data_IF_422387688036
#
_entry.id   IF_422387688036
#
_cell.length_a   1.000
_cell.length_b   1.000
_cell.length_c   1.000
_cell.angle_alpha   90.00
_cell.angle_beta   90.00
_cell.angle_gamma   90.00
#
_symmetry.space_group_name_H-M   'P 1'
#
loop_
_entity.id
_entity.type
_entity.pdbx_description
1 polymer ?
#
# COMPACT_ATOMS: atom_id res chain seq x y z
N UNK A 1 30.61 7.64 -10.04
CA UNK A 1 31.78 6.55 -9.71
C UNK A 1 32.71 6.89 -10.71
N UNK A 2 34.33 7.06 -10.33
CA UNK A 2 35.40 6.56 -11.21
C UNK A 2 35.05 5.20 -11.58
N UNK A 3 35.63 5.25 -13.21
CA UNK A 3 35.65 3.68 -13.69
C UNK A 3 36.54 2.93 -12.87
N UNK A 4 36.57 1.61 -13.17
CA UNK A 4 36.49 0.14 -12.20
C UNK A 4 38.59 0.37 -11.66
N UNK A 5 39.04 1.15 -12.82
CA UNK A 5 40.20 0.58 -12.54
C UNK A 5 41.05 2.18 -12.16
N UNK A 6 40.20 3.38 -11.58
CA UNK A 6 40.96 4.65 -11.21
C UNK A 6 40.31 4.76 -9.66
N UNK A 7 41.63 5.10 -8.68
CA UNK A 7 41.42 5.27 -7.22
C UNK A 7 40.15 6.36 -7.01
N UNK A 8 39.64 5.80 -6.09
CA UNK A 8 38.26 6.86 -6.01
C UNK A 8 39.42 8.21 -5.13
N UNK A 9 38.47 9.58 -5.59
CA UNK A 9 39.06 10.85 -5.12
C UNK A 9 39.00 10.97 -3.41
N UNK A 10 40.13 11.67 -3.05
CA UNK A 10 40.63 11.63 -1.34
C UNK A 10 39.87 12.33 -0.75
N UNK A 11 39.61 12.21 0.17
CA UNK A 11 38.90 13.39 1.35
C UNK A 11 38.96 14.71 0.29
N UNK A 12 39.87 15.69 1.11
CA UNK A 12 40.44 16.72 0.35
C UNK A 12 40.22 17.09 -1.01
N UNK A 13 39.47 16.20 -1.87
CA UNK A 13 39.04 16.21 -3.30
C UNK A 13 37.76 16.34 -3.40
N UNK A 14 37.28 15.21 -2.62
CA UNK A 14 35.80 15.12 -2.47
C UNK A 14 35.11 16.65 -1.98
N UNK A 15 35.59 17.23 -0.92
CA UNK A 15 35.45 18.32 -0.05
C UNK A 15 35.84 19.48 -1.35
N UNK A 16 36.85 19.59 -2.38
CA UNK A 16 36.96 20.47 -3.42
C UNK A 16 35.83 20.48 -4.00
N UNK A 17 35.30 19.41 -4.83
CA UNK A 17 34.64 19.38 -5.65
C UNK A 17 33.12 19.50 -5.43
N UNK A 18 33.00 18.86 -3.58
CA UNK A 18 31.74 19.09 -3.43
C UNK A 18 31.29 20.79 -3.07
N UNK A 19 32.59 22.04 -2.64
CA UNK A 19 32.56 23.24 -2.45
C UNK A 19 32.25 23.54 -3.88
N UNK A 20 33.03 23.06 -5.20
CA UNK A 20 32.67 23.79 -6.43
C UNK A 20 31.32 23.24 -6.55
N UNK A 21 30.87 22.37 -6.67
CA UNK A 21 29.19 22.42 -7.09
C UNK A 21 28.38 23.08 -6.27
N UNK A 22 28.66 23.17 -4.98
CA UNK A 22 28.09 24.33 -3.99
C UNK A 22 28.29 26.07 -4.88
N UNK A 23 29.28 26.00 -5.22
CA UNK A 23 29.64 27.17 -5.53
C UNK A 23 29.02 27.53 -7.30
N UNK A 24 29.74 26.38 -8.07
CA UNK A 24 28.44 26.46 -9.39
C UNK A 24 26.85 26.75 -9.05
N UNK A 25 26.10 25.97 -8.32
CA UNK A 25 24.92 25.84 -7.77
C UNK A 25 24.36 26.99 -7.78
N UNK A 26 25.31 28.30 -6.86
CA UNK A 26 25.07 29.34 -6.48
C UNK A 26 25.63 30.55 -7.66
N UNK A 27 25.96 30.04 -8.45
CA UNK A 27 26.56 30.93 -9.65
C UNK A 27 25.22 30.90 -11.03
N UNK A 28 25.10 29.63 -11.09
CA UNK A 28 23.88 29.55 -11.82
C UNK A 28 22.34 30.34 -12.02
N UNK A 29 22.80 31.13 -10.44
CA UNK A 29 21.34 31.96 -10.43
C UNK A 29 20.32 31.03 -9.86
N UNK A 30 18.94 31.77 -9.85
CA UNK A 30 17.69 30.91 -9.39
C UNK A 30 17.67 30.42 -11.05
N UNK A 31 18.08 28.97 -11.22
CA UNK A 31 17.32 28.37 -12.69
C UNK A 31 16.33 28.23 -12.42
N UNK A 32 15.30 28.94 -13.66
CA UNK A 32 13.80 29.19 -14.60
C UNK A 32 13.31 27.83 -13.88
N UNK A 33 12.22 29.28 -13.04
CA UNK A 33 11.43 28.11 -11.83
C UNK A 33 10.52 26.88 -13.10
N UNK A 34 10.88 25.63 -13.16
CA UNK A 34 9.81 24.27 -13.07
C UNK A 34 9.56 24.00 -12.65
N UNK A 35 8.10 23.53 -12.92
CA UNK A 35 7.79 22.34 -11.87
C UNK A 35 8.53 21.59 -12.61
N UNK A 36 8.55 20.47 -11.26
CA UNK A 36 8.79 19.02 -10.92
C UNK A 36 8.46 18.36 -12.41
N UNK A 37 9.21 17.43 -12.75
CA UNK A 37 8.33 16.32 -13.72
C UNK A 37 7.56 15.02 -12.96
N UNK A 38 6.95 14.33 -13.25
CA UNK A 38 6.07 13.39 -12.87
C UNK A 38 6.69 12.71 -11.87
N UNK A 39 8.27 12.15 -12.62
CA UNK A 39 9.17 11.60 -11.83
C UNK A 39 9.66 12.05 -10.29
N UNK A 40 10.08 12.93 -10.21
CA UNK A 40 10.54 14.63 -9.65
C UNK A 40 10.03 14.23 -8.71
N UNK A 41 8.52 14.75 -8.99
CA UNK A 41 7.60 14.74 -8.21
C UNK A 41 7.05 13.52 -7.18
N UNK A 42 6.95 12.49 -7.51
CA UNK A 42 6.23 10.89 -7.12
C UNK A 42 7.52 11.07 -6.12
N UNK A 43 8.79 11.31 -6.49
CA UNK A 43 10.11 11.06 -5.24
C UNK A 43 9.48 12.13 -4.54
N UNK A 44 9.39 13.52 -4.23
CA UNK A 44 9.37 14.52 -3.42
C UNK A 44 8.11 14.38 -2.62
N UNK A 45 7.04 13.65 -3.26
CA UNK A 45 5.79 13.25 -1.82
C UNK A 45 6.29 12.43 -1.23
N UNK A 46 6.88 10.88 -1.93
CA UNK A 46 7.34 9.92 -0.96
C UNK A 46 8.53 10.67 -0.14
N UNK A 47 9.57 11.32 -0.39
CA UNK A 47 10.11 11.97 0.82
C UNK A 47 9.57 12.54 1.71
N UNK A 48 8.94 13.60 1.39
CA UNK A 48 7.96 14.42 2.30
C UNK A 48 6.94 14.00 3.17
N UNK A 49 6.31 12.94 2.69
CA UNK A 49 5.25 12.00 3.79
C UNK A 49 5.80 10.96 4.51
N UNK A 50 7.19 10.53 3.81
CA UNK A 50 7.90 9.07 4.01
C UNK A 50 7.03 7.68 4.06
N UNK A 51 5.93 8.56 2.93
CA UNK A 51 4.94 7.17 2.29
C UNK A 51 5.51 6.73 1.31
N UNK A 52 5.31 5.11 1.23
CA UNK A 52 5.87 4.20 0.38
C UNK A 52 4.98 4.07 -1.23
N UNK A 53 3.49 5.27 -1.07
CA UNK A 53 2.83 4.98 -2.42
C UNK A 53 3.24 5.84 -4.05
N UNK A 54 2.98 5.27 -4.47
CA UNK A 54 3.05 6.10 -6.10
C UNK A 54 2.23 7.06 -6.66
N UNK A 55 2.56 7.76 -5.86
CA UNK A 55 1.62 9.67 -6.06
C UNK A 55 1.86 9.76 -7.85
N UNK A 56 2.94 9.35 -8.28
CA UNK A 56 3.71 10.15 -9.86
C UNK A 56 2.38 9.57 -10.68
N UNK A 57 1.92 8.46 -10.44
CA UNK A 57 0.53 7.85 -11.63
C UNK A 57 -0.25 8.78 -11.81
N UNK A 58 -1.09 9.50 -10.86
CA UNK A 58 -2.04 10.42 -11.18
C UNK A 58 -1.98 12.36 -11.96
N UNK A 59 -0.01 12.11 -11.75
CA UNK A 59 0.14 13.51 -12.04
C UNK A 59 -0.16 13.24 -14.01
N UNK A 60 -0.33 14.43 -14.75
CA UNK A 60 0.02 14.52 -15.84
C UNK A 60 0.96 14.27 -16.55
N UNK A 61 0.92 13.79 -17.62
CA UNK A 61 1.92 13.24 -18.63
C UNK A 61 2.96 14.52 -18.88
N UNK A 62 4.48 14.65 -18.89
CA UNK A 62 5.55 15.42 -19.21
C UNK A 62 5.69 15.52 -20.52
N UNK A 63 5.72 16.84 -20.99
CA UNK A 63 5.80 17.19 -22.32
C UNK A 63 7.66 16.64 -22.78
N UNK A 64 7.85 16.20 -24.00
CA UNK A 64 9.41 15.68 -24.21
C UNK A 64 10.01 16.97 -25.19
N UNK A 65 10.95 17.82 -24.86
CA UNK A 65 11.63 18.61 -26.03
C UNK A 65 12.84 17.66 -26.31
N UNK A 66 13.29 17.81 -27.27
CA UNK A 66 14.19 16.76 -28.02
C UNK A 66 14.25 15.47 -27.81
N UNK A 67 13.02 15.07 -27.51
CA UNK A 67 12.90 13.53 -26.52
C UNK A 67 13.06 13.35 -25.19
N UNK A 68 13.50 14.41 -24.56
CA UNK A 68 13.25 14.74 -23.13
C UNK A 68 12.62 15.12 -22.16
N UNK A 69 12.36 14.21 -21.22
CA UNK A 69 11.26 14.43 -20.29
C UNK A 69 11.28 15.98 -19.20
N UNK A 70 12.43 16.39 -19.06
CA UNK A 70 13.61 17.51 -18.20
C UNK A 70 13.54 18.46 -18.77
N UNK A 71 13.50 18.93 -20.11
CA UNK A 71 13.41 20.44 -20.80
C UNK A 71 12.51 21.33 -19.79
N UNK A 72 13.03 22.21 -19.46
CA UNK A 72 11.46 23.40 -18.88
C UNK A 72 10.69 23.69 -19.58
N UNK A 73 11.10 23.95 -21.25
CA UNK A 73 9.63 24.26 -22.31
C UNK A 73 9.18 23.52 -22.48
N UNK A 74 8.97 22.09 -22.24
CA UNK A 74 8.17 20.66 -22.59
C UNK A 74 7.68 20.82 -21.35
N UNK A 75 7.27 21.43 -19.99
CA UNK A 75 7.15 21.21 -18.99
C UNK A 75 6.21 22.77 -18.54
N UNK A 76 5.47 23.18 -19.72
CA UNK A 76 4.74 24.25 -19.36
C UNK A 76 3.54 23.94 -18.87
N UNK A 77 2.80 24.25 -18.05
CA UNK A 77 1.46 23.67 -17.76
C UNK A 77 -0.06 24.30 -18.78
N UNK A 78 -0.58 23.41 -18.91
CA UNK A 78 -2.32 23.79 -19.31
C UNK A 78 -3.33 24.22 -17.66
N UNK A 79 -4.13 24.66 -17.93
CA UNK A 79 -4.99 25.04 -16.68
C UNK A 79 -5.25 23.60 -15.74
N UNK A 80 -5.24 22.90 -17.07
CA UNK A 80 -6.15 21.56 -16.48
C UNK A 80 -4.64 20.95 -15.74
N UNK A 81 -3.90 20.77 -16.09
CA UNK A 81 -2.52 19.70 -15.69
C UNK A 81 -2.03 20.58 -14.43
N UNK A 82 -2.42 22.02 -13.88
CA UNK A 82 -2.58 22.88 -12.75
C UNK A 82 -3.11 21.95 -12.09
N UNK A 83 -4.88 22.05 -12.24
CA UNK A 83 -5.57 21.44 -11.35
C UNK A 83 -5.96 20.36 -11.19
N UNK A 84 -4.64 19.32 -11.95
CA UNK A 84 -4.51 17.83 -11.94
C UNK A 84 -3.69 17.50 -10.55
N UNK A 85 -2.47 18.61 -10.24
CA UNK A 85 -1.14 18.39 -9.58
C UNK A 85 -1.83 19.20 -8.44
N UNK A 86 -2.64 20.14 -8.10
CA UNK A 86 -3.67 20.34 -6.84
C UNK A 86 -4.39 19.22 -6.17
N UNK A 87 -5.03 18.54 -7.31
CA UNK A 87 -6.40 17.72 -6.46
C UNK A 87 -4.92 16.35 -6.19
N UNK A 88 -3.74 15.76 -7.15
CA UNK A 88 -2.91 14.84 -6.49
C UNK A 88 -2.39 15.15 -5.16
N UNK A 89 -2.01 16.96 -4.77
CA UNK A 89 -1.22 17.40 -3.73
C UNK A 89 -1.72 17.48 -2.34
N UNK A 90 -3.29 17.36 -2.67
CA UNK A 90 -4.55 17.14 -1.76
C UNK A 90 -4.51 16.03 -1.22
N UNK A 91 -4.33 14.70 -1.91
CA UNK A 91 -4.37 13.26 -2.00
C UNK A 91 -3.17 12.64 -1.15
N UNK A 92 -2.14 13.58 -1.51
CA UNK A 92 -0.60 13.17 -0.94
C UNK A 92 -0.84 13.46 0.73
N UNK A 93 -1.66 14.71 0.84
CA UNK A 93 -1.71 15.20 2.48
C UNK A 93 -2.57 14.18 2.83
N UNK A 94 -3.74 13.86 2.33
CA UNK A 94 -5.00 13.22 2.86
C UNK A 94 -4.52 11.94 3.52
N UNK A 95 -3.86 11.24 2.94
CA UNK A 95 -3.07 10.20 3.36
C UNK A 95 -1.92 10.32 4.56
N UNK A 96 -1.87 11.50 5.32
CA UNK A 96 -1.12 11.48 6.70
C UNK A 96 -1.98 12.08 7.67
N UNK A 97 -1.25 12.25 8.90
CA UNK A 97 -2.27 12.77 10.04
C UNK A 97 -0.87 13.55 10.45
N UNK A 98 -1.37 14.44 11.95
CA UNK A 98 -0.05 14.87 12.88
C UNK A 98 -0.20 13.74 14.18
N UNK A 99 -1.31 14.45 14.89
CA UNK A 99 -1.23 13.85 16.40
C UNK A 99 -2.71 13.01 16.42
N UNK A 100 -3.65 13.38 15.53
CA UNK A 100 -5.22 12.50 15.46
C UNK A 100 -5.04 10.83 15.58
N UNK A 101 -5.81 10.35 16.03
CA UNK A 101 -5.78 8.90 15.88
C UNK A 101 -5.92 8.36 14.88
N UNK A 102 -5.77 7.26 13.80
CA UNK A 102 -5.86 7.19 12.71
C UNK A 102 -7.13 6.84 12.79
N UNK A 103 -8.81 7.62 11.78
CA UNK A 103 -9.94 6.84 11.24
C UNK A 103 -10.07 5.70 10.71
N UNK A 104 -8.70 5.15 10.53
CA UNK A 104 -9.56 3.98 9.67
C UNK A 104 -9.71 2.62 10.44
N UNK A 105 -10.78 1.78 10.09
CA UNK A 105 -11.37 0.50 10.68
C UNK A 105 -10.36 -0.42 10.00
N UNK A 106 -9.34 -1.17 11.17
CA UNK A 106 -8.85 -2.09 10.86
C UNK A 106 -9.53 -3.80 10.92
N UNK A 107 -9.32 -4.34 9.49
CA UNK A 107 -10.10 -5.87 9.15
C UNK A 107 -9.03 -6.63 9.79
N UNK A 108 -8.53 -7.09 10.91
CA UNK A 108 -7.62 -7.82 11.53
C UNK A 108 -8.41 -9.23 11.20
N UNK A 109 -7.07 -10.44 10.63
CA UNK A 109 -7.48 -12.18 11.23
C UNK A 109 -6.42 -12.34 11.34
N UNK A 110 -6.23 -13.58 12.89
CA UNK A 110 -5.43 -14.48 13.38
C UNK A 110 -5.61 -15.93 13.05
N UNK A 111 -4.76 -16.57 11.74
CA UNK A 111 -5.49 -17.63 11.23
C UNK A 111 -4.56 -18.61 11.74
N UNK A 112 -3.52 -18.39 13.18
CA UNK A 112 -2.57 -19.50 13.48
C UNK A 112 -3.64 -20.04 14.21
N UNK A 113 -3.41 -21.31 14.30
CA UNK A 113 -4.00 -22.58 15.38
C UNK A 113 -5.74 -22.78 15.37
N UNK A 114 -6.45 -22.01 14.16
CA UNK A 114 -7.57 -21.54 14.03
C UNK A 114 -8.67 -23.07 13.32
N UNK A 115 -9.51 -23.31 13.48
CA UNK A 115 -9.91 -24.85 12.79
C UNK A 115 -10.75 -24.36 11.54
N UNK A 116 -11.23 -23.25 11.49
CA UNK A 116 -12.53 -22.92 10.81
C UNK A 116 -12.10 -20.84 10.29
N UNK A 117 -11.44 -20.93 9.19
CA UNK A 117 -11.14 -20.13 8.34
C UNK A 117 -12.14 -19.27 8.17
N UNK A 118 -13.51 -19.27 7.90
CA UNK A 118 -14.64 -18.77 8.15
C UNK A 118 -15.08 -17.90 9.14
N UNK A 119 -15.49 -18.66 10.11
CA UNK A 119 -15.73 -18.21 11.26
C UNK A 119 -14.39 -16.90 11.68
N UNK A 120 -12.94 -16.85 11.88
CA UNK A 120 -12.15 -16.27 11.62
C UNK A 120 -12.42 -14.57 11.31
N UNK A 121 -13.40 -14.51 10.65
CA UNK A 121 -13.88 -13.36 9.11
C UNK A 121 -15.22 -12.93 9.44
N UNK A 122 -16.00 -13.52 10.53
CA UNK A 122 -17.48 -13.02 10.94
C UNK A 122 -17.39 -11.75 11.76
N UNK A 123 -16.50 -11.50 12.53
CA UNK A 123 -16.28 -10.04 12.32
C UNK A 123 -16.17 -9.17 11.62
N UNK A 124 -15.65 -9.47 10.42
CA UNK A 124 -15.62 -8.38 9.57
C UNK A 124 -17.22 -8.18 8.93
N UNK A 125 -17.39 -9.24 9.04
CA UNK A 125 -19.57 -8.86 8.29
C UNK A 125 -20.13 -7.95 8.47
N UNK A 126 -19.56 -7.94 9.98
CA UNK A 126 -20.66 -6.98 11.19
C UNK A 126 -19.90 -5.47 10.11
N UNK A 127 -18.97 -5.50 9.96
CA UNK A 127 -18.13 -3.97 9.15
C UNK A 127 -18.38 -3.96 7.84
N UNK A 128 -19.00 -4.47 6.44
CA UNK A 128 -19.55 -5.23 5.26
C UNK A 128 -18.36 -5.45 4.56
N UNK A 129 -17.43 -6.58 5.49
CA UNK A 129 -15.95 -6.99 4.81
C UNK A 129 -16.65 -8.43 4.86
N UNK A 130 -15.65 -8.66 3.98
CA UNK A 130 -16.16 -10.29 3.89
C UNK A 130 -14.77 -11.09 3.49
N UNK A 131 -14.68 -12.15 3.20
CA UNK A 131 -13.48 -13.20 2.60
C UNK A 131 -14.03 -14.44 2.04
N UNK A 132 -13.68 -14.55 0.50
CA UNK A 132 -13.67 -15.40 -0.31
C UNK A 132 -13.31 -16.20 -1.02
N UNK A 133 -13.57 -17.42 -1.51
CA UNK A 133 -12.71 -18.37 -1.87
C UNK A 133 -11.30 -18.68 -1.20
N UNK A 134 -11.86 -18.46 0.34
CA UNK A 134 -10.64 -19.61 1.38
C UNK A 134 -10.20 -20.76 0.64
N UNK A 135 -8.61 -20.81 0.82
CA UNK A 135 -8.10 -21.72 0.47
C UNK A 135 -8.45 -23.24 1.80
N UNK A 136 -7.67 -24.13 1.62
CA UNK A 136 -7.62 -25.14 3.30
C UNK A 136 -6.69 -24.32 4.09
N UNK A 137 -7.28 -24.04 5.87
CA UNK A 137 -7.32 -23.95 7.16
C UNK A 137 -5.98 -25.23 7.25
N UNK A 138 -4.57 -24.78 7.27
CA UNK A 138 -3.92 -26.21 7.56
C UNK A 138 -3.48 -25.41 9.42
N UNK A 139 -4.21 -26.27 10.44
CA UNK A 139 -3.89 -25.81 11.67
C UNK A 139 -2.07 -26.40 12.18
N UNK A 140 -1.95 -27.28 11.20
CA UNK A 140 -0.52 -28.15 11.83
C UNK A 140 0.72 -27.44 10.78
N UNK A 141 -0.08 -26.50 9.76
CA UNK A 141 1.19 -25.30 9.46
C UNK A 141 0.97 -24.11 10.14
N UNK A 142 -0.07 -23.99 10.84
CA UNK A 142 -0.28 -22.44 11.36
C UNK A 142 -1.08 -21.57 10.42
N UNK A 143 -1.99 -21.70 9.90
CA UNK A 143 -2.38 -20.88 8.78
C UNK A 143 -3.09 -21.51 7.56
N UNK A 144 -3.63 -20.40 6.69
CA UNK A 144 -4.06 -20.49 5.72
C UNK A 144 -3.33 -20.84 4.57
N UNK A 145 -3.79 -22.36 3.65
CA UNK A 145 -3.09 -22.31 2.39
C UNK A 145 -3.48 -21.88 1.67
N UNK A 146 -2.34 -21.02 0.25
CA UNK A 146 -2.52 -21.12 -0.60
C UNK A 146 -2.00 -21.42 -1.57
N UNK A 147 -2.92 -22.11 -2.06
CA UNK A 147 -2.91 -23.59 -2.99
C UNK A 147 -1.89 -23.16 -4.25
N UNK A 148 -0.72 -23.95 -4.78
CA UNK A 148 -0.21 -23.40 -6.12
C UNK A 148 -0.79 -23.46 -7.03
N UNK A 149 -1.38 -22.68 -7.80
CA UNK A 149 -2.65 -22.36 -9.34
C UNK A 149 -1.38 -22.31 -10.30
N UNK A 150 -2.30 -22.42 -11.57
CA UNK A 150 -1.67 -22.64 -12.59
C UNK A 150 -1.72 -20.91 -13.19
N UNK A 151 -0.74 -20.06 -14.20
CA UNK A 151 -1.44 -19.22 -14.89
C UNK A 151 -2.57 -19.13 -15.53
N UNK A 152 -3.46 -18.29 -15.41
CA UNK A 152 -5.06 -18.28 -15.65
C UNK A 152 -6.22 -18.95 -14.84
N UNK A 153 -5.71 -19.99 -14.15
CA UNK A 153 -6.32 -20.36 -12.92
C UNK A 153 -6.92 -19.05 -12.42
N UNK A 154 -8.41 -19.17 -11.84
CA UNK A 154 -9.02 -18.03 -11.17
C UNK A 154 -9.18 -18.06 -9.63
N UNK A 155 -9.11 -19.19 -9.37
CA UNK A 155 -9.27 -19.13 -7.59
C UNK A 155 -8.09 -18.63 -7.35
N UNK A 156 -8.67 -17.46 -6.39
CA UNK A 156 -8.11 -16.54 -5.40
C UNK A 156 -8.40 -16.41 -4.20
N UNK A 157 -7.87 -16.31 -2.80
CA UNK A 157 -8.07 -16.10 -2.12
C UNK A 157 -7.96 -14.36 -1.87
N UNK A 158 -9.83 -13.94 -1.59
CA UNK A 158 -10.31 -13.12 -1.93
C UNK A 158 -10.75 -12.39 -0.90
N UNK A 159 -9.80 -11.20 -0.30
CA UNK A 159 -10.79 -10.23 0.84
C UNK A 159 -11.58 -8.91 0.43
N UNK A 160 -12.65 -8.96 0.63
CA UNK A 160 -13.05 -7.17 0.38
C UNK A 160 -13.52 -6.74 1.67
N UNK A 161 -13.07 -5.64 1.63
CA UNK A 161 -13.55 -4.38 2.36
C UNK A 161 -14.79 -3.36 2.00
N UNK A 162 -14.93 -2.35 2.70
CA UNK A 162 -15.95 -1.50 2.48
C UNK A 162 -14.33 -0.22 1.60
N UNK A 163 -15.05 0.43 0.69
CA UNK A 163 -14.05 1.69 0.14
C UNK A 163 -14.00 2.56 1.03
N UNK A 164 -12.70 3.72 1.75
CA UNK A 164 -12.97 4.82 2.44
C UNK A 164 -13.59 5.93 1.97
N UNK A 165 -13.83 6.60 2.87
CA UNK A 165 -15.41 7.64 2.38
C UNK A 165 -14.71 8.96 0.68
N UNK A 166 -15.41 9.09 0.47
CA UNK A 166 -15.49 9.39 -0.86
C UNK A 166 -14.10 8.55 -2.23
N UNK A 167 -14.62 7.82 -2.02
CA UNK A 167 -13.26 6.44 -2.78
C UNK A 167 -12.13 6.92 -2.65
N UNK A 168 -11.41 8.13 -1.76
CA UNK A 168 -10.33 8.63 -1.79
C UNK A 168 -9.90 8.14 -0.33
N UNK A 169 -8.14 7.53 -0.51
CA UNK A 169 -7.18 7.75 0.32
C UNK A 169 -6.48 6.37 0.26
N UNK A 170 -5.69 6.07 1.32
CA UNK A 170 -4.68 4.80 1.41
C UNK A 170 -5.26 3.96 1.82
N UNK A 171 -5.16 2.84 1.32
CA UNK A 171 -5.71 0.97 1.33
C UNK A 171 -3.97 0.49 2.37
N UNK A 172 -3.96 0.29 3.56
CA UNK A 172 -2.92 -0.74 3.85
C UNK A 172 -3.59 -2.01 3.82
N UNK A 173 -2.34 -2.87 3.16
CA UNK A 173 -2.68 -4.00 3.10
C UNK A 173 -1.61 -4.81 3.66
N UNK A 174 -1.50 -5.23 5.21
CA UNK A 174 -0.21 -6.31 5.85
C UNK A 174 -0.57 -7.40 6.07
N UNK A 175 0.16 -8.27 5.74
CA UNK A 175 -0.08 -9.91 5.02
C UNK A 175 1.41 -10.68 6.31
N UNK A 176 0.81 -11.22 6.97
CA UNK A 176 2.22 -12.35 7.42
C UNK A 176 2.18 -13.54 6.76
N UNK A 177 3.09 -13.81 6.05
CA UNK A 177 2.97 -15.18 5.33
C UNK A 177 4.38 -15.83 5.55
N UNK A 178 4.30 -17.26 5.19
CA UNK A 178 5.52 -17.92 4.74
C UNK A 178 5.52 -19.18 4.24
N UNK A 179 6.74 -20.16 3.57
CA UNK A 179 7.25 -21.08 2.50
C UNK A 179 7.16 -22.19 3.29
N UNK A 180 6.13 -23.16 2.90
CA UNK A 180 6.85 -24.52 2.93
C UNK A 180 6.91 -25.51 1.72
N UNK A 181 8.27 -25.97 1.67
CA UNK A 181 8.52 -27.03 0.79
C UNK A 181 8.45 -28.16 0.98
N UNK A 182 7.13 -28.98 0.88
CA UNK A 182 7.48 -30.54 1.64
C UNK A 182 8.82 -31.35 1.21
N UNK A 183 8.88 -31.39 -0.11
CA UNK A 183 9.58 -31.75 -0.76
C UNK A 183 11.19 -31.07 -1.36
N UNK A 184 12.53 -31.67 -1.03
CA UNK A 184 13.62 -30.86 -1.35
C UNK A 184 13.49 -30.62 -2.83
N UNK A 185 14.68 -29.28 -2.91
CA UNK A 185 14.71 -28.90 -4.30
C UNK A 185 13.36 -27.98 -4.59
N UNK A 186 12.37 -27.92 -4.40
CA UNK A 186 11.54 -27.14 -4.99
C UNK A 186 11.74 -25.70 -5.04
N UNK A 187 11.29 -25.56 -6.22
CA UNK A 187 11.24 -23.46 -6.78
C UNK A 187 10.56 -23.00 -5.39
N UNK A 188 11.38 -21.35 -5.14
CA UNK A 188 10.40 -20.72 -4.69
C UNK A 188 8.88 -20.19 -5.36
N UNK A 189 8.24 -19.84 -4.45
CA UNK A 189 7.13 -19.81 -4.88
C UNK A 189 6.94 -18.41 -4.59
N UNK A 190 5.87 -17.82 -5.51
CA UNK A 190 5.48 -16.41 -5.71
C UNK A 190 4.25 -16.05 -5.36
N UNK A 191 3.89 -14.96 -4.21
CA UNK A 191 3.27 -14.53 -3.87
C UNK A 191 2.82 -13.24 -4.65
N UNK A 192 1.28 -13.57 -5.33
CA UNK A 192 0.83 -12.38 -6.28
C UNK A 192 0.15 -11.45 -5.49
N UNK A 193 0.25 -10.36 -5.15
CA UNK A 193 -0.70 -9.16 -4.39
C UNK A 193 -1.70 -8.24 -5.60
N UNK A 194 -2.55 -8.33 -5.72
CA UNK A 194 -3.51 -7.87 -5.96
C UNK A 194 -4.19 -6.44 -5.36
N UNK A 195 -4.68 -5.46 -5.49
CA UNK A 195 -5.71 -4.70 -4.49
C UNK A 195 -6.09 -3.43 -5.76
N UNK A 196 -7.85 -3.82 -5.33
CA UNK A 196 -8.45 -3.23 -6.14
C UNK A 196 -8.52 -3.54 -7.61
N UNK A 197 -8.43 -4.38 -8.14
CA UNK A 197 -8.04 -5.13 -9.73
C UNK A 197 -6.58 -4.95 -9.90
N UNK A 198 -5.73 -4.12 -9.34
CA UNK A 198 -4.73 -3.69 -10.24
C UNK A 198 -3.48 -4.71 -9.36
N UNK A 199 -2.67 -5.21 -10.16
CA UNK A 199 -1.48 -6.02 -9.46
C UNK A 199 -0.35 -4.92 -8.48
N UNK A 200 0.22 -5.19 -7.40
CA UNK A 200 0.23 -3.88 -6.51
C UNK A 200 2.03 -4.99 -6.42
N UNK A 201 2.24 -6.34 -6.22
CA UNK A 201 3.34 -6.75 -6.36
C UNK A 201 3.32 -8.25 -6.64
N UNK A 202 4.76 -8.82 -6.76
CA UNK A 202 5.01 -10.21 -7.64
C UNK A 202 6.49 -10.38 -7.03
N UNK A 203 6.04 -11.56 -5.69
CA UNK A 203 7.33 -11.19 -4.73
C UNK A 203 7.31 -12.78 -4.50
N UNK A 204 8.82 -12.90 -4.91
CA UNK A 204 9.31 -14.12 -4.63
C UNK A 204 9.53 -14.45 -2.97
N UNK A 205 9.49 -15.79 -2.44
CA UNK A 205 9.31 -15.59 -0.86
C UNK A 205 10.89 -16.78 -0.92
N UNK A 206 11.94 -16.32 -0.49
CA UNK A 206 12.85 -16.89 -0.48
C UNK A 206 12.76 -17.60 1.11
N UNK A 207 11.93 -17.41 2.04
CA UNK A 207 12.29 -17.97 3.14
C UNK A 207 11.78 -19.62 3.52
N UNK A 208 12.31 -20.03 4.79
CA UNK A 208 11.88 -21.20 5.76
C UNK A 208 10.18 -21.02 6.21
N UNK A 209 9.35 -22.40 6.38
CA UNK A 209 8.94 -22.08 6.71
C UNK A 209 8.40 -21.48 7.93
N UNK A 210 9.58 -21.87 8.66
CA UNK A 210 9.69 -21.24 10.23
C UNK A 210 9.67 -19.80 10.58
N UNK A 211 9.99 -19.39 9.47
CA UNK A 211 10.41 -17.87 9.96
C UNK A 211 9.72 -17.09 8.76
N UNK A 212 8.37 -16.48 9.29
CA UNK A 212 7.22 -15.79 9.06
C UNK A 212 7.88 -14.25 8.57
N UNK A 213 6.86 -13.73 7.37
CA UNK A 213 7.70 -12.58 6.55
C UNK A 213 6.42 -11.36 6.92
N UNK A 214 6.76 -10.71 7.53
CA UNK A 214 5.59 -9.69 7.31
C UNK A 214 5.56 -8.78 5.98
N UNK A 215 4.83 -8.16 5.46
CA UNK A 215 4.85 -7.33 4.16
C UNK A 215 3.67 -6.53 4.17
N UNK A 216 4.12 -5.36 4.13
CA UNK A 216 3.28 -4.44 4.30
C UNK A 216 2.99 -3.25 2.74
N UNK A 217 1.54 -2.92 2.19
CA UNK A 217 1.63 -2.46 1.35
C UNK A 217 0.70 -1.35 1.43
N UNK A 218 0.86 -0.23 0.93
CA UNK A 218 0.09 1.53 0.87
C UNK A 218 -0.20 1.44 -0.44
N UNK A 219 -1.46 1.44 -0.81
CA UNK A 219 -2.14 1.34 -2.00
C UNK A 219 -3.11 2.97 -2.34
N UNK A 220 -2.52 3.62 -2.66
CA UNK A 220 -3.81 4.75 -2.91
C UNK A 220 -4.87 4.72 -3.98
N UNK A 221 -5.87 5.25 -3.49
CA UNK A 221 -7.42 4.32 -3.86
C UNK A 221 -7.60 4.90 -5.56
N UNK A 222 -7.09 6.25 -5.85
CA UNK A 222 -7.09 6.29 -7.27
C UNK A 222 -6.76 6.39 -8.15
N UNK A 223 -6.00 5.09 -7.78
CA UNK A 223 -5.39 4.11 -9.12
C UNK A 223 -5.88 2.61 -8.82
N UNK A 224 -6.72 2.56 -8.60
CA UNK A 224 -7.84 1.25 -7.89
C UNK A 224 -9.49 1.35 -8.94
N UNK A 225 -9.54 0.80 -9.52
CA UNK A 225 -10.75 0.03 -9.88
C UNK A 225 -12.10 -0.59 -8.71
N UNK A 226 -12.48 0.62 -8.24
CA UNK A 226 -13.28 0.70 -6.92
C UNK A 226 -14.50 0.86 -7.41
N UNK A 227 -15.30 -0.53 -7.30
CA UNK A 227 -16.46 -0.90 -7.15
C UNK A 227 -17.95 -0.63 -5.94
N UNK A 228 -17.93 -1.73 -5.76
CA UNK A 228 -18.66 -2.07 -4.37
C UNK A 228 -17.96 -1.88 -3.12
N UNK A 229 -16.65 -2.31 -3.03
CA UNK A 229 -15.69 -1.84 -2.50
C UNK A 229 -13.86 -2.36 -2.44
N UNK A 230 -13.16 -2.48 -2.07
CA UNK A 230 -11.32 -2.64 -2.15
C UNK A 230 -11.23 -4.05 -1.52
N UNK A 231 -11.19 -4.50 -3.58
CA UNK A 231 -10.59 -6.17 -3.30
C UNK A 231 -8.96 -6.42 -3.16
N UNK A 232 -8.70 -7.36 -2.11
CA UNK A 232 -7.54 -7.73 -2.14
C UNK A 232 -7.69 -9.42 -2.19
N UNK A 233 -6.95 -9.31 -3.75
CA UNK A 233 -6.75 -10.93 -4.14
C UNK A 233 -5.52 -11.32 -3.59
N UNK A 234 -5.04 -12.85 -3.22
CA UNK A 234 -3.68 -13.26 -2.90
C UNK A 234 -3.68 -14.22 -3.75
N UNK A 235 -2.41 -14.95 -4.49
CA UNK A 235 -2.42 -15.83 -5.25
C UNK A 235 -0.93 -16.53 -5.20
N UNK A 236 -0.20 -17.96 -4.84
CA UNK A 236 0.33 -18.36 -4.96
C UNK A 236 0.58 -19.09 -6.65
N UNK A 237 1.85 -18.34 -7.28
CA UNK A 237 2.05 -18.85 -8.89
C UNK A 237 3.85 -19.28 -8.65
N UNK A 238 4.10 -20.36 -9.43
CA UNK A 238 4.99 -21.29 -9.54
C UNK A 238 5.53 -20.78 -11.02
N UNK A 239 6.54 -19.80 -11.33
CA UNK A 239 6.71 -19.84 -12.42
C UNK A 239 7.38 -20.69 -13.39
N UNK A 240 8.34 -20.51 -12.34
CA UNK A 240 9.50 -21.84 -12.90
C UNK A 240 8.88 -23.52 -13.01
N UNK A 241 9.43 -23.72 -14.32
CA UNK A 241 9.08 -25.67 -14.30
C UNK A 241 9.85 -25.95 -13.65
N UNK A 242 9.91 -27.78 -12.90
CA UNK A 242 10.49 -28.36 -11.78
C UNK A 242 9.63 -29.75 -12.09
N UNK A 243 10.30 -30.78 -11.78
CA UNK A 243 9.89 -32.23 -11.76
C UNK A 243 10.45 -32.68 -10.35
N UNK A 244 9.76 -33.50 -9.74
CA UNK A 244 10.30 -33.73 -8.53
C UNK A 244 9.68 -35.53 -9.15
N UNK A 245 11.43 -36.09 -8.32
CA UNK A 245 11.20 -37.90 -8.91
C UNK A 245 9.89 -38.33 -7.88
N UNK A 246 9.32 -39.36 -8.46
CA UNK A 246 8.57 -40.24 -8.12
C UNK A 246 6.66 -39.91 -8.26
N UNK A 247 6.94 -38.37 -9.22
CA UNK A 247 5.80 -37.50 -9.85
C UNK A 247 5.83 -37.69 -11.05
N UNK A 248 4.63 -38.16 -11.81
CA UNK A 248 4.42 -37.49 -13.16
C UNK A 248 3.99 -36.26 -13.30
N UNK A 249 4.51 -35.75 -14.24
CA UNK A 249 3.83 -33.92 -14.88
C UNK A 249 3.18 -34.35 -15.22
N UNK A 250 2.22 -33.05 -14.82
CA UNK A 250 1.12 -32.50 -16.01
C UNK A 250 1.33 -32.48 -17.49
N UNK A 251 0.61 -33.19 -17.96
CA UNK A 251 0.63 -32.65 -19.95
C UNK A 251 -0.78 -31.90 -19.87
N UNK A 252 -0.02 -30.98 -20.48
CA UNK A 252 -0.73 -29.57 -20.97
C UNK A 252 -0.50 -29.65 -22.09
N UNK A 253 -0.33 -30.62 -22.85
CA UNK A 253 0.13 -30.32 -24.58
C UNK A 253 -1.02 -30.73 -25.21
N UNK A 254 -2.26 -30.41 -24.81
CA UNK A 254 -3.26 -30.40 -25.12
C UNK A 254 -3.69 -29.13 -26.34
N UNK A 255 -4.65 -28.95 -27.35
CA UNK A 255 -5.21 -27.92 -28.18
C UNK A 255 -6.04 -26.94 -27.19
N UNK A 256 -6.78 -27.74 -26.54
CA UNK A 256 -7.28 -27.10 -25.26
C UNK A 256 -7.14 -26.05 -24.10
N UNK A 257 -5.93 -26.82 -23.64
CA UNK A 257 -5.01 -26.11 -22.34
C UNK A 257 -4.71 -25.23 -23.05
N UNK A 258 -5.41 -23.89 -22.78
CA UNK A 258 -4.47 -22.47 -23.00
C UNK A 258 -3.20 -22.15 -21.89
N UNK A 259 -1.98 -23.12 -22.51
CA UNK A 259 -0.87 -22.36 -21.87
C UNK A 259 -0.34 -21.13 -22.29
N UNK A 260 -0.01 -20.99 -21.08
CA UNK A 260 0.45 -19.42 -20.73
C UNK A 260 1.37 -18.63 -22.01
N UNK A 261 1.52 -17.58 -22.44
CA UNK A 261 2.88 -17.56 -23.57
C UNK A 261 4.26 -17.38 -22.77
N UNK A 262 4.70 -18.29 -23.90
CA UNK A 262 5.87 -18.93 -23.42
C UNK A 262 6.09 -20.79 -22.70
N UNK A 263 5.25 -21.47 -22.51
CA UNK A 263 5.50 -22.96 -22.08
C UNK A 263 5.57 -23.64 -20.87
N UNK A 264 5.02 -22.12 -20.09
CA UNK A 264 5.57 -22.67 -18.52
C UNK A 264 4.74 -23.71 -17.79
N UNK A 265 3.63 -24.20 -18.40
CA UNK A 265 3.09 -25.14 -17.81
C UNK A 265 3.44 -26.52 -18.21
N UNK A 266 4.13 -27.07 -18.60
CA UNK A 266 4.27 -28.18 -19.10
C UNK A 266 5.20 -29.30 -18.11
N UNK A 267 5.38 -28.61 -17.38
CA UNK A 267 6.66 -29.58 -15.89
C UNK A 267 6.58 -28.93 -14.97
N UNK A 268 5.15 -29.36 -13.64
CA UNK A 268 4.91 -29.12 -12.74
C UNK A 268 4.49 -30.81 -12.30
N UNK A 269 4.71 -31.65 -11.23
CA UNK A 269 4.58 -32.45 -10.59
C UNK A 269 2.32 -32.71 -10.54
N UNK A 270 2.18 -33.55 -11.32
CA UNK A 270 0.94 -34.13 -11.71
C UNK A 270 0.66 -34.47 -10.07
N UNK A 271 -0.49 -34.16 -9.00
CA UNK A 271 -1.01 -34.82 -7.64
C UNK A 271 -2.62 -34.86 -7.51
N UNK A 272 -2.69 -35.88 -7.07
CA UNK A 272 -4.09 -35.71 -6.53
C UNK A 272 -4.35 -34.99 -4.62
N UNK A 273 -4.43 -34.35 -4.83
CA UNK A 273 -4.56 -33.27 -3.29
C UNK A 273 -5.71 -33.58 -2.11
N UNK A 274 -6.14 -34.94 -2.86
CA UNK A 274 -7.67 -35.64 -2.00
C UNK A 274 -6.55 -36.76 -1.55
N UNK A 275 -5.42 -37.22 -2.18
CA UNK A 275 -5.23 -38.46 -1.61
C UNK A 275 -3.90 -38.60 -0.88
N UNK A 276 -3.08 -36.90 -0.88
CA UNK A 276 -2.09 -36.66 -0.08
C UNK A 276 -2.24 -35.96 0.66
N UNK A 277 -1.26 -36.06 1.59
CA UNK A 277 -1.56 -34.96 2.73
C UNK A 277 -0.49 -33.77 2.38
N UNK A 278 -0.74 -32.20 2.67
CA UNK A 278 -0.24 -31.05 1.90
C UNK A 278 1.13 -31.34 2.30
N UNK A 279 1.51 -31.85 3.71
CA UNK A 279 3.36 -32.32 3.66
C UNK A 279 3.90 -33.32 3.16
N UNK A 280 3.05 -33.63 2.07
CA UNK A 280 3.48 -34.93 0.74
C UNK A 280 3.44 -34.29 -0.65
N UNK A 281 2.45 -32.61 -0.57
CA UNK A 281 2.85 -32.62 -1.87
C UNK A 281 3.97 -31.73 -2.21
N UNK A 282 4.46 -32.38 -3.96
CA UNK A 282 5.08 -31.96 -4.83
C UNK A 282 5.36 -30.44 -5.23
N UNK A 283 4.83 -29.79 -4.47
CA UNK A 283 4.57 -27.88 -4.83
C UNK A 283 4.51 -27.29 -3.61
N UNK A 284 5.75 -26.01 -3.90
CA UNK A 284 5.52 -25.10 -2.85
C UNK A 284 4.77 -24.35 -2.25
N UNK A 285 4.35 -24.35 -1.07
CA UNK A 285 3.14 -23.85 -0.35
C UNK A 285 3.67 -22.43 0.25
N UNK A 286 2.77 -21.69 0.32
CA UNK A 286 2.21 -20.42 0.48
C UNK A 286 1.52 -20.33 1.78
N UNK A 287 2.16 -20.17 3.05
CA UNK A 287 0.42 -20.14 4.15
C UNK A 287 1.00 -18.42 4.63
N UNK A 288 -0.64 -18.53 5.09
CA UNK A 288 -0.93 -16.97 5.17
C UNK A 288 -1.55 -17.25 6.56
N UNK A 289 -0.83 -16.74 7.57
CA UNK A 289 -0.49 -16.62 8.95
C UNK A 289 -1.56 -15.65 9.55
N UNK A 290 -1.50 -14.49 8.99
CA UNK A 290 -2.27 -12.86 9.43
C UNK A 290 -2.21 -12.36 8.33
N UNK A 291 -3.85 -11.43 8.26
CA UNK A 291 -4.01 -10.54 7.49
C UNK A 291 -5.04 -9.30 8.48
N UNK A 292 -3.96 -8.14 7.78
CA UNK A 292 -5.13 -6.88 8.68
C UNK A 292 -5.27 -5.72 7.08
N UNK A 293 -6.42 -5.91 7.04
CA UNK A 293 -6.83 -4.96 5.89
C UNK A 293 -7.23 -3.17 6.48
N UNK A 294 -6.92 -1.85 6.01
CA UNK A 294 -7.25 -0.64 6.58
C UNK A 294 -7.85 0.51 5.94
N UNK A 295 -8.89 0.42 5.08
CA UNK A 295 -9.37 0.70 3.79
C UNK A 295 -9.30 2.37 3.68
N UNK A 296 -8.83 2.85 4.72
CA UNK A 296 -8.79 4.21 4.92
C UNK A 296 -7.48 4.44 6.13
N UNK A 297 -6.16 4.29 5.59
CA UNK A 297 -5.52 3.92 6.39
C UNK A 297 -4.73 6.06 6.16
N UNK A 298 -4.42 6.44 7.48
CA UNK A 298 -3.82 8.04 7.36
C UNK A 298 -3.03 7.38 8.31
N UNK A 299 -1.74 7.56 7.69
CA UNK A 299 -0.33 7.17 8.21
C UNK A 299 0.01 8.73 8.97
N UNK A 300 0.58 8.64 10.43
CA UNK A 300 1.40 9.70 10.94
C UNK A 300 2.54 9.79 10.62
N UNK A 301 3.00 11.42 10.47
CA UNK A 301 3.78 11.91 10.23
C UNK A 301 4.07 12.99 10.89
N UNK A 302 5.19 13.65 11.20
CA UNK A 302 6.60 13.09 10.11
C UNK A 302 6.77 11.30 10.94
N UNK A 303 6.79 10.15 9.91
CA UNK A 303 7.36 9.19 10.07
C UNK A 303 8.44 8.91 11.78
N UNK A 304 8.27 7.50 12.19
CA UNK A 304 8.57 7.70 13.64
C UNK A 304 10.25 7.10 13.09
N UNK A 305 10.87 6.62 11.91
CA UNK A 305 11.68 6.71 11.96
C UNK A 305 12.83 8.10 11.22
N UNK A 306 11.99 9.05 11.53
CA UNK A 306 12.76 10.78 11.10
C UNK A 306 13.21 11.09 12.91
N UNK A 307 12.91 10.22 13.75
CA UNK A 307 13.47 10.64 15.23
C UNK A 307 12.74 12.24 14.92
N UNK A 308 11.98 13.07 14.71
CA UNK A 308 11.25 14.39 14.87
C UNK A 308 11.15 14.54 15.87
N UNK A 309 11.32 15.81 16.70
CA UNK A 309 10.54 16.30 18.07
C UNK A 309 9.53 17.08 17.61
N UNK A 310 8.16 16.56 17.21
CA UNK A 310 7.08 17.16 17.09
C UNK A 310 6.24 17.42 18.59
N UNK A 311 6.39 18.51 19.24
CA UNK A 311 5.22 18.83 19.89
C UNK A 311 4.06 18.51 20.04
N UNK A 312 3.55 17.30 21.49
CA UNK A 312 2.05 17.42 21.28
C UNK A 312 1.79 18.54 21.57
N UNK A 313 0.66 18.85 20.15
CA UNK A 313 0.02 20.26 20.82
C UNK A 313 -0.89 19.84 21.81
N UNK A 314 -0.78 20.99 22.72
CA UNK A 314 -1.33 20.68 23.97
C UNK A 314 -2.88 20.98 23.50
N UNK A 315 -3.59 19.52 24.27
CA UNK A 315 -5.06 19.32 24.15
C UNK A 315 -5.86 20.57 24.62
N UNK A 316 -6.85 20.81 23.54
CA UNK A 316 -7.90 22.07 24.40
C UNK A 316 -8.00 22.47 25.75
N UNK A 317 -7.28 23.49 25.99
CA UNK A 317 -7.42 23.58 27.42
C UNK A 317 -8.82 24.41 27.37
N UNK A 318 -9.69 23.51 27.95
CA UNK A 318 -11.12 24.01 28.03
C UNK A 318 -11.21 24.94 28.54
N UNK A 319 -11.99 25.71 27.73
CA UNK A 319 -12.19 27.17 28.36
C UNK A 319 -13.31 27.60 29.48
N UNK A 320 -12.42 27.23 30.54
CA UNK A 320 -13.36 27.92 31.97
C UNK A 320 -13.74 28.97 31.86
N UNK A 321 -15.22 29.49 31.57
CA UNK A 321 -15.99 30.56 31.54
C UNK A 321 -15.45 31.27 33.16
N UNK A 322 -14.70 32.10 32.83
CA UNK A 322 -14.35 32.60 33.88
C UNK A 322 -15.24 33.50 33.84
N UNK A 323 -16.13 33.99 34.41
CA UNK A 323 -17.03 35.12 35.07
C UNK A 323 -16.25 36.47 35.15
N UNK A 324 -16.09 37.44 34.11
CA UNK A 324 -16.20 38.29 34.36
C UNK A 324 -17.72 39.71 34.76
N UNK A 325 -17.64 39.98 36.11
CA UNK A 325 -18.51 40.46 36.53
C UNK A 325 -17.89 41.91 37.66
N UNK A 326 -17.97 43.12 36.72
CA UNK A 326 -17.96 44.54 37.12
C UNK A 326 -17.30 45.51 36.09
N UNK A 327 -18.34 46.38 36.10
CA UNK A 327 -18.66 47.75 35.73
C UNK A 327 -17.65 47.78 35.03
N UNK A 328 -18.38 49.60 33.86
CA UNK A 328 -18.61 50.68 35.14
C UNK A 328 -20.29 50.96 34.58
N UNK A 329 -20.90 51.79 35.55
CA UNK A 329 -22.16 52.55 35.54
C UNK A 329 -22.09 53.75 34.79
N UNK A 330 -22.87 53.87 33.76
CA UNK A 330 -23.64 55.08 33.31
C UNK A 330 -24.92 55.12 34.35
N UNK A 331 -25.12 56.48 34.39
CA UNK A 331 -26.88 56.98 34.90
C UNK A 331 -27.50 57.18 33.97
N UNK A 332 -28.44 57.35 34.57
CA UNK A 332 -30.28 57.70 34.24
C UNK A 332 -31.05 58.38 33.00
N UNK A 333 -32.34 58.09 33.60
CA UNK A 333 -33.21 58.67 32.62
C UNK A 333 -33.93 57.43 31.50
N UNK A 334 -35.25 57.14 31.72
CA UNK A 334 -36.45 57.22 32.63
C UNK A 334 -37.43 56.03 32.11
N UNK A 335 -38.38 55.85 33.19
CA UNK A 335 -39.86 55.43 32.97
C UNK A 335 -40.54 54.87 31.71
N UNK A 336 -40.95 54.41 31.07
CA UNK A 336 -42.33 53.95 31.77
C UNK A 336 -43.01 52.69 30.69
N UNK A 337 -43.54 51.67 31.43
CA UNK A 337 -44.98 50.97 31.57
C UNK A 337 -44.55 49.95 30.41
N UNK A 338 -44.73 48.65 30.75
CA UNK A 338 -46.03 47.53 30.58
C UNK A 338 -47.56 47.75 30.83
N UNK A 339 -48.14 47.27 30.50
CA UNK A 339 -48.43 46.01 29.40
C UNK A 339 -49.27 46.15 28.59
N UNK A 340 -49.84 45.30 27.48
CA UNK A 340 -50.51 43.76 27.94
C UNK A 340 -50.85 43.46 26.89
N UNK A 341 -51.08 41.68 26.45
CA UNK A 341 -51.74 40.85 26.61
C UNK A 341 -52.89 41.15 25.08
N UNK A 342 -52.51 40.35 24.62
CA UNK A 342 -53.50 39.17 24.50
C UNK A 342 -54.22 39.25 22.67
N UNK A 343 -54.37 38.52 21.90
CA UNK A 343 -55.21 37.73 20.87
C UNK A 343 -56.17 38.52 20.39
N UNK A 344 -56.22 38.71 19.24
CA UNK A 344 -57.74 38.30 18.36
C UNK A 344 -57.00 37.87 17.14
#
# INVERSE_FOLDING_TARGET
>A
MPPKDKPQPTAAEKERLLAWIVAQQKAAGPGGTRRLNKREAGAAFRDVTGLPVDFGHGLPGDGTVAGFDTGADGLQDAADSVATWVRVTKRVVDGVRFTEPSPGVVFAADLRGQKDARKVFDPWKVRDGAAKELGRLLPQLGGLLLEPRSPGDREVVRFTVPPPPERQGVVRVRLTVSVKKPVPDLPHPRLWVEVGGRPVDYRELAGPADAPVTIEYLVHTGDLAIQKGVNVSLSNKVERPYAVPGFENEDRSRPEDKLPPGGWGLFRPAFDRRTLQPEQWPAPLVILHEVEIESNHIAPWPPAEWKADVARSPTRRRARRSSWRSGPTVPGAGRAARPSASRS
#
